data_IF_967289253432
#
_entry.id   IF_967289253432
#
_cell.length_a   1.000
_cell.length_b   1.000
_cell.length_c   1.000
_cell.angle_alpha   90.00
_cell.angle_beta   90.00
_cell.angle_gamma   90.00
#
_symmetry.space_group_name_H-M   'P 1'
#
loop_
_entity.id
_entity.type
_entity.pdbx_description
1 polymer ?
#
# COMPACT_ATOMS: atom_id res chain seq x y z
N UNK A 1 -18.67 6.69 13.48
CA UNK A 1 -17.74 7.57 13.04
C UNK A 1 -17.64 6.78 11.70
N UNK A 2 -17.64 7.39 10.51
CA UNK A 2 -17.11 6.42 9.22
C UNK A 2 -15.36 6.53 9.84
N UNK A 3 -14.97 5.34 9.90
CA UNK A 3 -13.53 5.45 9.96
C UNK A 3 -12.96 5.45 8.66
N UNK A 4 -11.74 6.43 8.28
CA UNK A 4 -11.48 6.28 7.46
C UNK A 4 -10.74 5.65 6.44
N UNK A 5 -10.87 5.23 4.78
CA UNK A 5 -10.77 3.82 4.69
C UNK A 5 -9.52 3.89 4.44
N UNK A 6 -8.54 2.44 4.72
CA UNK A 6 -7.70 2.25 4.56
C UNK A 6 -6.38 2.16 3.16
N UNK A 7 -7.34 1.81 2.50
CA UNK A 7 -6.78 2.27 1.03
C UNK A 7 -6.61 3.70 0.54
N UNK A 8 -7.59 4.92 0.89
CA UNK A 8 -7.49 5.83 0.48
C UNK A 8 -6.50 6.86 1.71
N UNK A 9 -6.30 6.00 2.58
CA UNK A 9 -5.39 6.74 3.61
C UNK A 9 -4.33 6.29 3.04
N UNK A 10 -3.92 5.00 2.80
CA UNK A 10 -2.56 4.40 2.01
C UNK A 10 -1.80 5.75 1.27
N UNK A 11 -3.01 5.74 0.26
CA UNK A 11 -3.01 6.49 -1.20
C UNK A 11 -2.29 8.22 -0.97
N UNK A 12 -3.10 8.61 0.22
CA UNK A 12 -2.79 9.60 0.74
C UNK A 12 -1.23 9.75 1.49
N UNK A 13 -0.74 8.93 2.13
CA UNK A 13 0.29 8.74 2.55
C UNK A 13 1.37 8.89 1.38
N UNK A 14 0.80 8.10 0.48
CA UNK A 14 1.84 7.71 -0.73
C UNK A 14 2.20 8.98 -1.55
N UNK A 15 1.37 9.61 -1.75
CA UNK A 15 1.14 10.73 -2.08
C UNK A 15 2.10 11.85 -1.95
N UNK A 16 1.90 12.03 -0.34
CA UNK A 16 2.86 12.70 -0.08
C UNK A 16 4.43 12.81 0.56
N UNK A 17 4.77 11.57 0.14
CA UNK A 17 6.37 11.06 0.61
C UNK A 17 6.63 9.93 -0.47
N UNK A 18 6.64 10.18 -2.18
CA UNK A 18 6.15 8.15 -2.40
C UNK A 18 7.75 7.39 -2.49
N UNK A 19 9.01 8.48 -1.91
CA UNK A 19 10.38 7.61 -2.22
C UNK A 19 10.40 7.29 -0.50
N UNK A 20 9.29 7.58 0.75
CA UNK A 20 9.58 7.17 1.93
C UNK A 20 9.55 5.94 2.55
N UNK A 21 10.25 5.10 3.55
CA UNK A 21 10.44 3.92 4.17
C UNK A 21 9.09 3.35 3.83
N UNK A 22 7.98 4.43 4.43
CA UNK A 22 6.67 3.76 4.84
C UNK A 22 5.71 4.23 3.47
N UNK A 23 5.94 4.72 2.55
CA UNK A 23 5.01 4.58 1.30
C UNK A 23 5.73 3.28 -0.14
N UNK A 24 6.83 2.81 0.53
CA UNK A 24 7.68 1.65 -0.24
C UNK A 24 7.07 0.42 0.14
N UNK A 25 6.90 0.48 1.44
CA UNK A 25 6.51 -0.69 2.29
C UNK A 25 5.35 -1.35 2.28
N UNK A 26 4.54 0.03 2.32
CA UNK A 26 2.77 -0.01 2.35
C UNK A 26 2.72 -0.50 0.46
N UNK A 27 3.19 0.09 -0.17
CA UNK A 27 3.00 -0.33 -1.46
C UNK A 27 3.74 -1.80 -2.40
N UNK A 28 4.65 -2.15 -1.42
CA UNK A 28 5.11 -3.37 -1.54
C UNK A 28 4.51 -4.88 -0.77
N UNK A 29 3.66 -3.98 0.46
CA UNK A 29 2.17 -4.61 0.62
C UNK A 29 1.35 -4.96 0.02
N UNK A 30 0.68 -4.03 -0.90
CA UNK A 30 -0.33 -3.62 -2.04
C UNK A 30 0.21 -4.82 -3.06
N UNK A 31 1.34 -4.43 -3.76
CA UNK A 31 1.97 -5.31 -5.04
C UNK A 31 1.52 -7.04 -4.02
N UNK A 32 1.83 -7.20 -3.01
CA UNK A 32 1.95 -8.98 -2.26
C UNK A 32 0.31 -9.33 -2.48
N UNK A 33 -0.47 -8.20 -1.98
CA UNK A 33 -2.23 -8.82 -1.54
C UNK A 33 -2.22 -9.34 -2.94
N UNK A 34 -1.89 -8.52 -3.97
CA UNK A 34 -2.13 -9.26 -5.69
C UNK A 34 -1.94 -10.41 -6.06
N UNK A 35 -0.65 -11.09 -5.52
CA UNK A 35 0.10 -12.23 -5.69
C UNK A 35 -0.18 -13.17 -5.20
N UNK A 36 -1.72 -13.35 -4.25
CA UNK A 36 -1.59 -14.50 -3.46
C UNK A 36 -1.28 -15.44 -3.90
N UNK A 37 -1.49 -16.31 -5.32
CA UNK A 37 -0.99 -17.88 -5.90
C UNK A 37 0.12 -17.88 -6.09
N UNK A 38 1.01 -16.73 -6.37
CA UNK A 38 2.18 -16.75 -6.80
C UNK A 38 3.31 -17.04 -5.22
N UNK A 39 2.60 -17.50 -3.90
CA UNK A 39 3.65 -17.60 -2.77
C UNK A 39 4.49 -16.12 -2.51
N UNK A 40 4.37 -15.23 -3.03
CA UNK A 40 4.81 -14.00 -1.91
C UNK A 40 3.89 -13.71 -0.77
N UNK A 41 5.04 -14.24 -0.09
CA UNK A 41 4.80 -13.46 1.73
C UNK A 41 5.63 -12.17 1.94
N UNK A 42 4.53 -11.21 2.46
CA UNK A 42 5.00 -10.15 2.99
C UNK A 42 5.22 -10.62 4.07
N UNK A 43 6.76 -10.20 4.77
CA UNK A 43 7.47 -10.55 5.51
C UNK A 43 6.88 -9.47 6.96
N UNK A 44 6.43 -10.06 8.66
CA UNK A 44 5.83 -9.24 9.28
C UNK A 44 6.97 -7.87 9.84
N UNK A 45 8.13 -8.18 9.63
CA UNK A 45 9.44 -7.91 9.98
C UNK A 45 9.50 -6.47 9.03
N UNK A 46 8.97 -6.61 8.57
CA UNK A 46 8.58 -5.06 7.21
C UNK A 46 8.04 -4.00 8.20
N UNK A 47 6.94 -4.41 9.16
CA UNK A 47 6.48 -3.11 9.94
C UNK A 47 7.37 -2.44 10.57
N UNK A 48 8.48 -2.86 10.64
CA UNK A 48 9.84 -2.14 11.86
C UNK A 48 9.99 -0.88 10.70
N UNK A 49 9.94 -1.33 9.03
CA UNK A 49 10.03 0.17 8.10
C UNK A 49 9.13 1.38 8.21
N UNK A 50 7.98 0.60 9.08
CA UNK A 50 6.59 1.85 9.49
C UNK A 50 6.71 2.60 10.69
N UNK A 51 6.78 3.76 10.89
CA UNK A 51 6.35 4.65 12.20
C UNK A 51 5.21 3.81 12.65
N UNK A 52 5.04 4.34 14.29
CA UNK A 52 4.10 3.28 14.83
C UNK A 52 2.54 3.82 14.00
N UNK A 53 2.33 5.17 14.06
CA UNK A 53 0.92 5.53 13.43
C UNK A 53 0.55 5.41 11.73
N UNK A 54 1.74 4.88 11.21
CA UNK A 54 1.92 3.97 9.77
C UNK A 54 1.67 2.42 10.00
N UNK A 55 1.44 1.88 11.32
CA UNK A 55 1.51 0.57 11.03
C UNK A 55 -0.28 -0.24 10.45
N UNK A 56 -1.33 1.21 11.09
CA UNK A 56 -2.42 0.58 11.56
C UNK A 56 -3.02 0.81 9.48
N UNK A 57 -2.28 1.49 8.58
CA UNK A 57 -2.50 1.11 7.57
C UNK A 57 -1.91 -0.26 6.37
N UNK A 58 -0.97 -0.89 7.55
CA UNK A 58 -0.86 -2.03 6.68
C UNK A 58 -1.81 -3.26 7.25
N UNK A 59 -2.12 -2.95 8.54
CA UNK A 59 -3.43 -4.08 8.80
C UNK A 59 -4.68 -3.54 8.05
N UNK A 60 -5.03 -2.62 7.82
CA UNK A 60 -6.06 -2.11 7.09
C UNK A 60 -6.24 -2.98 5.59
N UNK A 61 -5.01 -2.69 4.84
CA UNK A 61 -5.02 -3.25 3.33
C UNK A 61 -4.92 -5.05 3.43
N UNK A 62 -4.64 -5.66 4.96
CA UNK A 62 -4.54 -6.77 5.19
C UNK A 62 -5.90 -7.38 5.46
N UNK A 63 -6.68 -6.54 5.79
CA UNK A 63 -8.28 -6.74 6.03
C UNK A 63 -9.13 -6.51 4.91
N UNK A 64 -8.69 -5.81 4.02
CA UNK A 64 -9.52 -5.36 2.63
C UNK A 64 -8.85 -7.02 1.89
N UNK A 65 -7.60 -7.30 1.90
CA UNK A 65 -7.80 -8.69 1.59
C UNK A 65 -8.65 -9.92 2.15
N UNK A 66 -8.92 -10.23 3.11
CA UNK A 66 -9.93 -10.93 3.75
C UNK A 66 -11.30 -10.58 3.42
N UNK A 67 -11.52 -9.04 3.23
CA UNK A 67 -12.83 -8.68 3.20
C UNK A 67 -13.10 -9.05 1.23
N UNK A 68 -12.18 -9.74 0.57
CA UNK A 68 -12.51 -9.78 -0.80
C UNK A 68 -12.37 -8.47 -1.59
N UNK A 69 -12.04 -7.80 -0.87
CA UNK A 69 -11.73 -6.09 -1.95
C UNK A 69 -10.69 -5.96 -3.00
N UNK A 70 -9.65 -6.71 -2.67
CA UNK A 70 -8.35 -7.28 -3.44
C UNK A 70 -8.58 -7.43 -5.02
N UNK A 71 -8.52 -6.78 -5.85
CA UNK A 71 -8.76 -6.95 -7.63
C UNK A 71 -10.16 -6.67 -7.86
N UNK A 72 -11.12 -5.99 -6.50
CA UNK A 72 -12.23 -4.86 -7.06
C UNK A 72 -11.57 -3.82 -8.31
N UNK A 73 -12.32 -3.25 -8.94
CA UNK A 73 -12.29 -1.95 -9.69
C UNK A 73 -11.17 -0.83 -8.81
N UNK A 74 -12.53 -0.48 -7.66
CA UNK A 74 -11.59 0.30 -6.39
C UNK A 74 -10.35 -0.37 -6.23
N UNK A 75 -9.79 -1.11 -6.17
CA UNK A 75 -8.76 -1.58 -5.77
C UNK A 75 -7.69 -1.40 -6.77
N UNK A 76 -8.05 -1.71 -8.43
CA UNK A 76 -7.25 -1.80 -9.19
C UNK A 76 -6.98 -0.16 -9.78
N UNK A 77 -7.60 0.70 -9.53
CA UNK A 77 -7.84 2.23 -9.99
C UNK A 77 -6.61 3.21 -8.62
N UNK A 78 -7.19 2.39 -7.28
CA UNK A 78 -6.38 2.78 -6.20
C UNK A 78 -4.62 2.79 -6.64
N UNK A 79 -4.67 1.15 -7.01
CA UNK A 79 -3.48 0.79 -7.04
C UNK A 79 -2.82 1.55 -8.18
N UNK A 80 -3.57 1.47 -9.58
CA UNK A 80 -2.81 2.85 -10.33
C UNK A 80 -2.20 3.35 -9.94
N UNK A 81 -3.29 4.48 -9.32
CA UNK A 81 -2.63 5.55 -8.84
C UNK A 81 -1.03 5.29 -8.30
N UNK A 82 -1.05 4.19 -7.14
CA UNK A 82 0.15 4.02 -6.13
C UNK A 82 1.50 4.12 -7.43
N UNK A 83 1.13 3.00 -8.26
CA UNK A 83 2.01 2.79 -9.07
C UNK A 83 2.75 4.17 -9.72
N UNK A 84 1.91 5.38 -10.52
CA UNK A 84 1.58 6.32 -11.25
C UNK A 84 2.93 7.53 -9.65
N UNK A 85 2.65 7.25 -9.12
CA UNK A 85 2.92 7.83 -7.56
C UNK A 85 4.36 7.13 -7.89
N UNK A 86 4.97 5.77 -7.55
CA UNK A 86 5.89 5.43 -7.36
C UNK A 86 6.69 5.26 -8.28
N UNK A 87 6.36 5.30 -9.91
CA UNK A 87 6.96 5.52 -10.73
C UNK A 87 7.51 6.57 -11.06
N UNK A 88 6.33 7.77 -10.65
CA UNK A 88 7.12 9.13 -10.89
C UNK A 88 8.23 9.49 -10.62
N UNK A 89 8.65 9.10 -9.01
CA UNK A 89 9.53 9.43 -8.60
C UNK A 89 10.52 8.86 -9.06
N UNK A 90 11.12 7.73 -9.70
CA UNK A 90 12.28 6.99 -10.63
C UNK A 90 12.81 8.37 -11.60
N UNK A 91 11.86 8.67 -12.10
CA UNK A 91 11.75 9.86 -13.50
C UNK A 91 12.43 11.06 -12.79
N UNK A 92 12.83 11.41 -11.43
CA UNK A 92 12.93 12.84 -11.28
C UNK A 92 14.16 12.52 -10.36
N UNK A 93 15.11 12.04 -10.66
CA UNK A 93 16.72 11.85 -10.48
C UNK A 93 17.21 12.52 -11.53
N UNK A 94 17.87 13.46 -11.47
CA UNK A 94 18.59 14.14 -12.45
C UNK A 94 19.83 14.73 -11.59
#
# INVERSE_FOLDING_TARGET
MDTPDPLDETLALIASAPESASALTLYALACTLEHQKAGCLFKLTKLFDLPGDHRPLAYGLMELLAAGEVGTQRWTDAKSRMDDLIRGTKRRSI
#
